data_IF_915538874404
#
_entry.id   IF_915538874404
#
_cell.length_a   1.000
_cell.length_b   1.000
_cell.length_c   1.000
_cell.angle_alpha   90.00
_cell.angle_beta   90.00
_cell.angle_gamma   90.00
#
_symmetry.space_group_name_H-M   'P 1'
#
loop_
_entity.id
_entity.type
_entity.pdbx_description
1 polymer ?
#
# COMPACT_ATOMS: atom_id res chain seq x y z
N UNK A 1 -35.96 -1.89 -2.73
CA UNK A 1 -34.89 -1.03 -2.15
C UNK A 1 -33.19 -1.39 -2.82
N UNK A 2 -32.67 -0.31 -3.29
CA UNK A 2 -31.79 -0.67 -4.19
C UNK A 2 -29.86 -1.05 -3.24
N UNK A 3 -30.01 -2.03 -3.28
CA UNK A 3 -28.41 -2.89 -2.72
C UNK A 3 -27.68 -1.79 -3.03
N UNK A 4 -26.68 -0.78 -3.02
CA UNK A 4 -26.01 -0.12 -3.18
C UNK A 4 -24.67 -1.09 -3.71
N UNK A 5 -24.22 -1.53 -5.29
CA UNK A 5 -23.30 -2.37 -5.15
C UNK A 5 -21.98 -1.92 -5.11
N UNK A 6 -21.66 -2.64 -4.21
CA UNK A 6 -20.22 -2.81 -4.07
C UNK A 6 -19.45 -2.52 -5.75
N UNK A 7 -19.11 -1.74 -6.65
CA UNK A 7 -18.85 -2.06 -7.50
C UNK A 7 -17.19 -3.19 -7.03
N UNK A 8 -17.86 -4.56 -7.97
CA UNK A 8 -16.88 -5.64 -8.26
C UNK A 8 -16.18 -5.57 -9.53
N UNK A 9 -14.78 -5.54 -8.68
CA UNK A 9 -13.31 -5.61 -10.13
C UNK A 9 -13.82 -6.51 -11.45
N UNK A 10 -13.64 -5.91 -12.42
CA UNK A 10 -14.03 -6.52 -13.91
C UNK A 10 -12.65 -7.03 -14.34
N UNK A 11 -12.90 -8.32 -15.37
CA UNK A 11 -11.55 -8.26 -15.92
C UNK A 11 -11.10 -7.03 -16.75
N UNK A 12 -9.72 -7.06 -16.29
CA UNK A 12 -8.77 -5.60 -16.93
C UNK A 12 -9.02 -4.50 -16.03
N UNK A 13 -9.25 -4.54 -14.58
CA UNK A 13 -9.32 -3.70 -13.95
C UNK A 13 -7.65 -3.82 -13.52
N UNK A 14 -7.04 -2.84 -13.35
CA UNK A 14 -5.87 -2.60 -12.73
C UNK A 14 -5.63 -2.55 -11.02
N UNK A 15 -5.63 -3.22 -10.04
CA UNK A 15 -5.69 -3.10 -8.77
C UNK A 15 -4.13 -3.59 -7.45
N UNK A 16 -4.31 -3.33 -6.63
CA UNK A 16 -3.18 -3.84 -6.07
C UNK A 16 -3.44 -4.98 -4.97
N UNK A 17 -3.00 -5.40 -4.69
CA UNK A 17 -3.30 -7.13 -3.99
C UNK A 17 -2.30 -6.77 -2.97
N UNK A 18 -3.02 -7.10 -1.68
CA UNK A 18 -2.24 -7.22 -0.12
C UNK A 18 -2.06 -8.94 0.20
N UNK A 19 -1.28 -8.79 0.90
CA UNK A 19 -0.62 -10.95 1.39
C UNK A 19 -1.29 -10.30 2.71
N UNK A 20 -1.69 -11.50 3.41
CA UNK A 20 -1.93 -12.21 4.24
C UNK A 20 -0.55 -12.79 5.32
N UNK A 21 0.63 -13.37 4.29
CA UNK A 21 1.64 -14.01 4.20
C UNK A 21 3.01 -13.60 5.26
N UNK A 22 2.76 -14.12 6.17
CA UNK A 22 3.90 -13.71 7.36
C UNK A 22 5.56 -13.95 6.09
N UNK A 23 5.57 -12.36 6.60
CA UNK A 23 7.04 -11.81 5.41
C UNK A 23 6.88 -10.82 4.74
N UNK A 24 5.78 -11.44 4.28
CA UNK A 24 4.70 -9.96 3.12
C UNK A 24 3.34 -9.05 3.47
N UNK A 25 3.40 -9.28 4.95
CA UNK A 25 2.11 -8.60 6.21
C UNK A 25 2.58 -7.28 5.54
N UNK A 26 1.89 -6.14 5.22
CA UNK A 26 1.60 -4.84 4.56
C UNK A 26 2.31 -4.25 3.05
N UNK A 27 2.33 -5.85 2.49
CA UNK A 27 3.09 -5.38 0.89
C UNK A 27 1.69 -5.33 0.26
N UNK A 28 1.75 -4.34 -0.61
CA UNK A 28 1.05 -3.95 -1.64
C UNK A 28 1.50 -4.55 -3.23
N UNK A 29 1.42 -5.02 -3.71
CA UNK A 29 1.62 -5.62 -5.41
C UNK A 29 0.59 -5.00 -6.51
N UNK A 30 1.28 -4.95 -7.47
CA UNK A 30 0.37 -4.22 -8.95
C UNK A 30 0.33 -5.39 -9.69
N UNK A 31 -1.36 -6.00 -10.26
CA UNK A 31 -2.14 -6.74 -10.32
C UNK A 31 -3.13 -6.21 -11.58
N UNK A 32 -3.53 -7.01 -12.46
CA UNK A 32 -4.49 -7.01 -13.68
C UNK A 32 -5.61 -8.18 -12.76
N UNK A 33 -6.94 -7.61 -12.60
CA UNK A 33 -7.91 -8.26 -12.98
C UNK A 33 -7.84 -9.55 -14.00
N UNK A 34 -8.41 -10.63 -13.49
CA UNK A 34 -8.14 -11.99 -15.20
C UNK A 34 -9.63 -12.55 -15.10
N UNK A 35 -9.97 -12.38 -14.12
CA UNK A 35 -11.20 -13.19 -13.62
C UNK A 35 -12.15 -12.94 -11.96
N UNK A 36 -13.24 -12.53 -12.42
CA UNK A 36 -14.42 -12.77 -11.07
C UNK A 36 -14.76 -13.92 -10.96
N UNK A 37 -14.73 -14.36 -9.37
CA UNK A 37 -15.40 -15.34 -9.65
C UNK A 37 -16.64 -15.76 -8.86
N UNK A 38 -16.96 -14.21 -8.34
CA UNK A 38 -18.11 -13.96 -7.35
C UNK A 38 -17.66 -13.76 -6.12
N UNK A 39 -16.68 -14.17 -5.35
CA UNK A 39 -16.27 -13.99 -3.86
C UNK A 39 -14.78 -14.13 -4.00
N UNK A 40 -14.37 -13.97 -5.20
CA UNK A 40 -12.56 -14.10 -5.18
C UNK A 40 -12.30 -13.67 -6.53
N UNK A 41 -11.10 -13.09 -6.43
CA UNK A 41 -10.64 -13.12 -8.11
C UNK A 41 -9.13 -13.66 -8.32
N UNK A 42 -9.06 -13.98 -9.94
CA UNK A 42 -8.44 -14.61 -10.51
C UNK A 42 -6.99 -12.81 -10.92
N UNK A 43 -5.89 -13.11 -10.18
CA UNK A 43 -5.12 -11.65 -10.71
C UNK A 43 -4.25 -11.96 -11.04
N UNK A 44 -3.50 -11.48 -12.11
CA UNK A 44 -2.03 -11.61 -12.78
C UNK A 44 -1.60 -10.19 -12.61
N UNK A 45 0.02 -10.89 -11.35
CA UNK A 45 0.81 -9.93 -11.18
C UNK A 45 1.95 -8.97 -12.19
N UNK A 46 2.20 -7.91 -12.13
CA UNK A 46 2.78 -6.88 -13.07
C UNK A 46 4.26 -7.32 -13.29
N UNK A 47 4.61 -7.31 -12.04
CA UNK A 47 6.04 -7.71 -11.61
C UNK A 47 6.77 -9.11 -11.42
N UNK A 48 5.49 -9.79 -10.98
CA UNK A 48 6.09 -11.25 -10.62
C UNK A 48 6.15 -12.28 -11.21
N UNK A 49 6.41 -13.29 -11.24
CA UNK A 49 6.41 -14.60 -12.30
C UNK A 49 6.22 -15.97 -10.82
N UNK A 50 6.04 -16.65 -12.25
CA UNK A 50 6.59 -18.36 -11.36
C UNK A 50 7.11 -18.92 -11.19
N UNK A 51 7.23 -19.67 -10.04
CA UNK A 51 8.47 -19.97 -9.87
C UNK A 51 9.64 -21.01 -10.69
N UNK A 52 9.31 -21.51 -11.53
CA UNK A 52 9.42 -22.60 -12.04
C UNK A 52 9.49 -22.19 -13.72
N UNK A 53 8.67 -21.03 -13.96
CA UNK A 53 8.84 -20.42 -15.66
C UNK A 53 8.82 -18.58 -14.96
N UNK A 54 10.11 -18.20 -15.65
CA UNK A 54 9.90 -16.96 -15.51
C UNK A 54 10.18 -15.99 -16.67
N UNK A 55 9.48 -16.26 -17.79
CA UNK A 55 8.55 -16.31 -18.66
C UNK A 55 7.03 -16.22 -18.30
N UNK A 56 6.90 -16.76 -17.59
CA UNK A 56 5.58 -16.12 -17.44
C UNK A 56 4.87 -15.68 -16.16
N UNK A 57 4.18 -14.56 -16.16
CA UNK A 57 3.93 -13.70 -14.91
C UNK A 57 2.62 -14.99 -14.32
N UNK A 58 3.36 -14.81 -12.68
CA UNK A 58 2.69 -14.80 -11.38
C UNK A 58 1.02 -14.79 -11.54
N UNK A 59 -0.50 -16.08 -11.32
CA UNK A 59 -1.23 -15.71 -11.45
C UNK A 59 -1.75 -16.21 -10.16
N UNK A 60 -2.77 -15.81 -9.61
CA UNK A 60 -3.17 -16.39 -7.81
C UNK A 60 -4.68 -16.25 -7.68
N UNK A 61 -5.66 -16.74 -7.42
CA UNK A 61 -6.70 -16.71 -6.79
C UNK A 61 -6.44 -15.88 -5.50
N UNK A 62 -7.07 -14.76 -5.83
CA UNK A 62 -7.33 -14.10 -4.15
C UNK A 62 -8.66 -13.53 -3.83
N UNK A 63 -8.69 -13.24 -2.35
CA UNK A 63 -10.26 -12.97 -1.90
C UNK A 63 -10.03 -11.45 -1.97
N UNK A 64 -11.34 -10.93 -2.13
CA UNK A 64 -12.14 -9.98 -2.40
C UNK A 64 -11.57 -8.47 -1.25
N UNK A 65 -11.18 -8.93 -0.12
CA UNK A 65 -10.79 -8.04 0.70
C UNK A 65 -8.97 -7.56 0.27
N UNK A 66 -8.48 -9.00 -0.33
CA UNK A 66 -6.88 -8.32 -0.23
C UNK A 66 -6.83 -7.24 -1.72
N UNK A 67 -8.19 -7.17 -2.00
CA UNK A 67 -7.88 -6.23 -3.31
C UNK A 67 -8.28 -5.04 -3.30
N UNK A 68 -7.78 -4.10 -3.67
CA UNK A 68 -8.45 -2.74 -4.02
C UNK A 68 -8.06 -1.98 -5.24
N UNK A 69 -8.40 -0.70 -5.61
CA UNK A 69 -7.93 -0.03 -6.77
C UNK A 69 -6.90 0.41 -6.69
N UNK A 70 -5.89 0.87 -8.12
CA UNK A 70 -4.81 1.38 -7.59
C UNK A 70 -4.82 2.91 -7.03
N UNK A 71 -4.14 3.62 -5.88
CA UNK A 71 -4.22 4.26 -5.42
C UNK A 71 -4.04 5.53 -6.35
N UNK A 72 -5.20 7.02 -5.78
CA UNK A 72 -4.87 7.89 -6.27
C UNK A 72 -3.26 8.37 -6.20
N UNK A 73 -2.57 9.11 -7.58
CA UNK A 73 -0.75 9.36 -7.46
C UNK A 73 -1.06 10.58 -6.70
N UNK A 74 -0.56 10.75 -5.63
CA UNK A 74 -0.42 12.01 -4.96
C UNK A 74 0.98 12.28 -4.98
N UNK A 75 1.41 13.34 -5.21
CA UNK A 75 2.57 13.96 -5.39
C UNK A 75 3.20 14.17 -3.99
N UNK A 76 4.30 13.64 -3.68
CA UNK A 76 4.71 14.67 -2.41
C UNK A 76 5.64 15.12 -2.90
N UNK A 77 5.96 16.39 -2.27
CA UNK A 77 6.94 17.50 -2.37
C UNK A 77 7.84 17.14 -0.99
N UNK A 78 7.34 16.32 -0.17
CA UNK A 78 8.20 16.30 1.19
C UNK A 78 7.18 15.49 2.12
N UNK A 79 8.02 14.88 2.74
CA UNK A 79 7.14 14.42 4.18
C UNK A 79 7.67 14.76 5.52
N UNK A 80 7.12 14.60 5.95
CA UNK A 80 7.26 14.94 7.72
C UNK A 80 7.68 13.16 8.37
N UNK A 81 8.36 13.62 9.70
CA UNK A 81 8.04 12.45 10.59
C UNK A 81 6.96 11.80 11.21
N UNK A 82 6.82 10.47 11.52
CA UNK A 82 5.72 9.63 11.42
C UNK A 82 4.83 9.52 10.62
N UNK A 83 4.78 10.25 9.26
CA UNK A 83 3.94 9.91 7.96
C UNK A 83 3.95 8.79 7.80
N UNK A 84 3.03 7.91 7.93
CA UNK A 84 2.86 7.02 6.81
C UNK A 84 2.86 7.17 5.28
N UNK A 85 3.75 6.39 5.17
CA UNK A 85 4.11 5.79 3.48
C UNK A 85 4.45 4.29 2.90
N UNK A 86 4.03 4.15 2.09
CA UNK A 86 4.39 2.99 1.56
C UNK A 86 5.62 3.02 0.45
N UNK A 87 6.47 2.46 1.01
CA UNK A 87 8.29 2.49 0.41
C UNK A 87 8.14 1.44 -1.01
N UNK A 88 8.59 1.89 -2.06
CA UNK A 88 8.70 0.55 -3.26
C UNK A 88 10.25 0.00 -3.23
N UNK A 89 9.29 -1.30 -2.72
CA UNK A 89 10.72 -2.27 -2.82
C UNK A 89 10.47 -3.88 -3.05
N UNK A 90 11.60 -4.25 -3.69
CA UNK A 90 11.39 -5.73 -4.17
C UNK A 90 10.18 -5.87 -5.03
N UNK A 91 9.76 -5.31 -5.75
CA UNK A 91 8.34 -5.17 -6.87
C UNK A 91 7.48 -4.61 -6.27
N UNK A 92 6.99 -4.67 -4.56
CA UNK A 92 5.94 -4.35 -4.18
C UNK A 92 6.29 -2.82 -3.23
N UNK A 93 5.00 -2.02 -2.80
CA UNK A 93 4.54 -1.48 -1.83
C UNK A 93 4.54 -1.72 -0.20
N UNK A 94 5.20 -1.06 0.21
CA UNK A 94 5.59 -1.86 1.97
C UNK A 94 5.15 -0.58 2.75
N UNK A 95 4.57 -1.23 3.58
CA UNK A 95 3.62 0.19 4.63
C UNK A 95 5.00 0.24 5.61
N UNK A 96 5.24 1.66 5.75
CA UNK A 96 6.53 2.02 6.77
C UNK A 96 5.81 3.09 7.25
N UNK A 97 6.66 3.89 8.32
CA UNK A 97 6.86 5.57 8.63
C UNK A 97 7.85 5.94 8.15
N UNK A 98 7.85 7.00 8.29
CA UNK A 98 9.26 8.03 8.01
C UNK A 98 9.67 8.45 9.63
N UNK A 99 10.80 7.99 9.88
CA UNK A 99 11.91 8.15 10.94
C UNK A 99 12.73 9.29 11.10
N UNK A 100 13.30 9.62 9.47
CA UNK A 100 14.17 10.53 9.69
C UNK A 100 14.09 10.92 8.13
N UNK A 101 15.43 11.42 7.88
CA UNK A 101 15.88 12.48 6.61
C UNK A 101 16.96 12.48 6.38
N UNK A 102 17.85 11.79 5.34
CA UNK A 102 19.19 11.78 4.78
C UNK A 102 19.20 12.50 3.92
N UNK A 103 20.00 13.91 3.62
CA UNK A 103 20.20 15.22 3.11
C UNK A 103 18.73 15.60 2.41
N UNK A 104 18.92 16.15 0.89
CA UNK A 104 17.96 16.27 0.81
C UNK A 104 16.76 15.72 -0.09
N UNK A 105 16.91 14.28 -0.16
CA UNK A 105 16.23 13.50 -1.56
C UNK A 105 15.90 12.40 -0.93
N UNK A 106 16.26 11.36 0.07
CA UNK A 106 16.21 10.69 0.92
C UNK A 106 15.18 10.70 1.96
N UNK A 107 14.27 9.82 2.73
CA UNK A 107 13.79 9.35 3.92
C UNK A 107 14.29 8.10 4.11
N UNK A 108 14.66 8.06 5.91
CA UNK A 108 14.36 6.85 6.35
C UNK A 108 12.73 6.53 6.46
N UNK A 109 12.90 5.10 6.47
CA UNK A 109 11.48 4.93 6.71
C UNK A 109 11.59 3.36 8.05
N UNK A 110 11.05 3.33 8.62
CA UNK A 110 11.02 2.59 9.81
C UNK A 110 9.59 1.53 9.47
N UNK A 111 10.05 -0.21 9.22
CA UNK A 111 9.00 -0.91 8.98
C UNK A 111 9.14 -1.26 10.04
N UNK A 112 7.01 -1.29 11.04
CA UNK A 112 7.12 -2.13 12.30
C UNK A 112 7.06 -3.72 12.22
N UNK A 113 6.94 -4.26 10.83
CA UNK A 113 6.81 -5.27 10.83
C UNK A 113 7.99 -6.50 10.36
N UNK A 114 9.47 -5.33 10.76
CA UNK A 114 10.72 -6.04 10.60
C UNK A 114 11.53 -5.62 11.74
N UNK A 115 10.81 -4.57 12.24
CA UNK A 115 11.83 -3.80 12.59
C UNK A 115 13.14 -2.65 12.15
N UNK A 116 13.32 -2.80 10.54
CA UNK A 116 14.21 -2.51 10.05
C UNK A 116 14.10 -0.83 9.45
N UNK A 117 15.04 0.14 9.15
CA UNK A 117 14.86 0.98 9.14
C UNK A 117 15.99 1.43 7.80
N UNK A 118 15.57 1.86 6.95
CA UNK A 118 15.76 1.88 5.14
C UNK A 118 15.66 3.20 4.63
N UNK A 119 16.59 3.75 3.94
CA UNK A 119 16.83 5.25 3.29
C UNK A 119 16.30 5.20 1.69
N UNK A 120 15.34 5.31 1.50
CA UNK A 120 14.82 5.53 -0.10
C UNK A 120 14.44 6.83 -0.78
N UNK A 121 14.61 6.90 -1.45
CA UNK A 121 14.92 7.94 -2.20
C UNK A 121 13.20 8.53 -2.38
N UNK A 122 13.02 10.38 -2.54
CA UNK A 122 11.53 10.19 -2.85
C UNK A 122 10.51 9.79 -3.83
N UNK A 123 11.38 9.49 -4.78
CA UNK A 123 10.59 9.22 -6.02
C UNK A 123 10.22 7.40 -5.53
N UNK A 124 10.91 6.80 -4.53
CA UNK A 124 10.12 5.56 -4.35
C UNK A 124 9.37 5.05 -3.35
N UNK A 125 8.96 6.66 -2.72
CA UNK A 125 7.85 6.58 -1.46
C UNK A 125 6.49 7.63 -2.24
N UNK A 126 5.19 7.14 -1.42
CA UNK A 126 4.30 7.73 -1.86
C UNK A 126 3.29 7.94 -0.17
N UNK A 127 2.48 8.74 -0.29
CA UNK A 127 1.59 8.78 1.08
C UNK A 127 1.10 7.40 1.01
N UNK A 128 0.89 6.43 2.25
CA UNK A 128 0.05 5.69 2.81
C UNK A 128 -1.43 6.02 2.25
N UNK A 129 -2.17 5.18 1.93
CA UNK A 129 -3.65 5.64 2.13
C UNK A 129 -4.51 4.22 1.98
N UNK A 130 -5.66 4.13 3.30
CA UNK A 130 -6.56 3.17 3.55
C UNK A 130 -7.53 2.70 2.44
N UNK A 131 -7.97 1.69 2.20
CA UNK A 131 -9.01 1.42 0.77
C UNK A 131 -10.22 0.97 1.92
N UNK A 132 -11.22 1.80 2.24
CA UNK A 132 -12.49 1.34 3.05
C UNK A 132 -13.58 1.75 2.54
N UNK A 133 -14.38 0.45 2.40
CA UNK A 133 -16.12 0.99 2.19
C UNK A 133 -15.80 1.85 0.69
N UNK A 134 -15.31 1.42 -0.45
CA UNK A 134 -15.13 2.10 -1.69
C UNK A 134 -14.47 3.26 -1.90
N UNK A 135 -13.96 4.07 -0.38
CA UNK A 135 -12.94 5.36 -0.40
C UNK A 135 -11.46 5.04 -0.16
N UNK A 136 -10.94 5.86 -0.26
CA UNK A 136 -9.02 6.08 -0.20
C UNK A 136 -9.27 7.17 1.33
N UNK A 137 -8.31 7.25 1.96
CA UNK A 137 -8.69 7.54 3.21
C UNK A 137 -7.10 7.24 4.01
N UNK A 138 -7.07 8.66 4.06
CA UNK A 138 -5.15 9.04 4.65
C UNK A 138 -5.83 9.37 6.52
N UNK A 139 -4.68 8.72 6.95
CA UNK A 139 -4.33 8.82 8.23
C UNK A 139 -3.83 10.33 8.49
N UNK A 140 -5.47 10.89 9.38
CA UNK A 140 -5.04 12.20 9.69
C UNK A 140 -3.93 12.24 10.74
N UNK A 141 -3.60 13.54 10.77
CA UNK A 141 -2.20 13.49 11.63
C UNK A 141 -3.56 14.22 13.47
N UNK A 142 -2.46 13.17 14.15
CA UNK A 142 -3.11 13.50 15.76
C UNK A 142 -2.87 15.09 15.80
N UNK A 143 -4.05 15.86 16.22
CA UNK A 143 -4.44 16.97 16.31
C UNK A 143 -2.91 17.18 17.83
N UNK A 144 -2.59 18.07 17.42
CA UNK A 144 -1.28 18.32 18.93
C UNK A 144 -2.33 19.00 20.05
N UNK A 145 -2.96 18.22 21.27
CA UNK A 145 -3.44 18.60 22.43
C UNK A 145 -2.14 19.83 22.83
N UNK A 146 -2.66 21.10 22.35
CA UNK A 146 -1.73 21.62 23.60
C UNK A 146 -1.82 21.42 24.52
N UNK A 147 -0.94 20.74 25.92
CA UNK A 147 -0.78 20.86 27.43
C UNK A 147 -0.86 21.90 27.35
N UNK A 148 -1.30 22.66 28.58
CA UNK A 148 -1.72 23.72 29.08
C UNK A 148 -0.47 23.25 30.33
N UNK A 149 0.53 23.82 30.13
CA UNK A 149 1.16 24.37 31.36
C UNK A 149 0.76 24.35 32.57
N UNK A 150 -0.17 24.39 33.61
CA UNK A 150 -0.40 25.00 34.49
C UNK A 150 0.84 25.25 35.49
N UNK A 151 1.08 26.99 35.83
CA UNK A 151 2.02 27.02 36.22
C UNK A 151 1.92 27.40 37.92
N UNK A 152 2.92 27.05 39.00
CA UNK A 152 2.38 26.42 39.92
C UNK A 152 3.85 28.13 40.40
#
# INVERSE_FOLDING_TARGET
MAFHSKRSFQRGDQVEVSSNMEGFLGSFWRATIVANMGTNYVVEYKDLVEEHDESTLLRETIMANQVRPLPPRIAASRFSDNNKVDAFDRDGWWVGKISGREGSDKYYVFFETTGEEIAYPISQLRFHLDWRNGKWISQKKPSKKRRKMDDE
#
